data_IF_706884658226
#
_entry.id   IF_706884658226
#
_cell.length_a   1.000
_cell.length_b   1.000
_cell.length_c   1.000
_cell.angle_alpha   90.00
_cell.angle_beta   90.00
_cell.angle_gamma   90.00
#
_symmetry.space_group_name_H-M   'P 1'
#
loop_
_entity.id
_entity.type
_entity.pdbx_description
1 polymer ?
#
# COMPACT_ATOMS: atom_id res chain seq x y z
N UNK A 1 -7.79 12.25 -17.73
CA UNK A 1 -7.12 11.37 -16.32
C UNK A 1 -5.47 11.15 -17.08
N UNK A 2 -4.14 11.57 -16.32
CA UNK A 2 -3.14 10.95 -16.59
C UNK A 2 -2.85 10.38 -15.63
N UNK A 3 -2.56 8.44 -15.79
CA UNK A 3 -1.88 7.92 -14.65
C UNK A 3 -0.42 7.83 -14.58
N UNK A 4 0.88 7.80 -13.60
CA UNK A 4 2.07 7.47 -13.48
C UNK A 4 2.22 6.27 -12.88
N UNK A 5 2.76 5.60 -13.88
CA UNK A 5 3.42 4.08 -13.27
C UNK A 5 4.28 3.34 -13.44
N UNK A 6 5.60 3.21 -12.58
CA UNK A 6 7.07 3.14 -12.64
C UNK A 6 7.22 1.11 -13.42
N UNK A 7 6.23 0.17 -12.92
CA UNK A 7 6.45 -0.98 -13.26
C UNK A 7 5.45 -1.09 -14.77
N UNK A 8 6.87 -1.24 -15.69
CA UNK A 8 6.39 -1.50 -16.94
C UNK A 8 5.01 -2.73 -17.31
N UNK A 9 5.05 -3.53 -16.47
CA UNK A 9 3.79 -4.69 -17.00
C UNK A 9 2.30 -4.09 -16.60
N UNK A 10 2.50 -3.83 -15.41
CA UNK A 10 0.94 -2.48 -14.87
C UNK A 10 0.60 -1.14 -15.91
N UNK A 11 1.66 -0.84 -16.37
CA UNK A 11 1.50 0.30 -17.34
C UNK A 11 0.63 -0.20 -18.79
N UNK A 12 1.21 -1.57 -19.11
CA UNK A 12 0.70 -1.90 -20.02
C UNK A 12 -0.61 -2.55 -19.93
N UNK A 13 -0.97 -3.41 -18.84
CA UNK A 13 -2.21 -3.72 -18.43
C UNK A 13 -3.54 -2.67 -17.99
N UNK A 14 -2.72 -1.50 -17.89
CA UNK A 14 -3.67 -0.43 -17.44
C UNK A 14 -3.59 0.49 -19.00
N UNK A 15 -3.11 0.76 -19.90
CA UNK A 15 -3.47 1.20 -21.18
C UNK A 15 -4.20 -0.09 -21.71
N UNK A 16 -4.33 -1.50 -21.61
CA UNK A 16 -4.73 -2.34 -22.54
C UNK A 16 -6.46 -1.97 -21.71
N UNK A 17 -6.12 -2.36 -20.30
CA UNK A 17 -7.79 -1.89 -19.36
C UNK A 17 -8.60 -0.84 -20.02
N UNK A 18 -8.35 0.55 -20.05
CA UNK A 18 -8.94 2.00 -20.55
C UNK A 18 -8.37 1.97 -21.97
N UNK A 19 -8.56 0.97 -23.01
CA UNK A 19 -7.80 1.87 -23.72
C UNK A 19 -9.02 2.05 -24.90
N UNK A 20 -10.78 2.26 -23.89
CA UNK A 20 -11.69 2.67 -24.57
C UNK A 20 -11.96 4.64 -24.35
N UNK A 21 -11.06 4.66 -22.84
CA UNK A 21 -11.11 6.17 -22.51
C UNK A 21 -10.42 6.69 -23.59
N UNK A 22 -10.52 7.71 -24.45
CA UNK A 22 -9.73 8.47 -25.15
C UNK A 22 -8.94 9.76 -24.35
N UNK A 23 -9.62 10.07 -23.30
CA UNK A 23 -8.91 11.09 -22.43
C UNK A 23 -8.03 10.14 -21.14
N UNK A 24 -7.69 8.98 -20.98
CA UNK A 24 -6.87 8.38 -20.39
C UNK A 24 -5.46 8.26 -20.93
N UNK A 25 -4.47 8.49 -19.94
CA UNK A 25 -3.21 8.37 -20.74
C UNK A 25 -2.23 7.75 -19.84
N UNK A 26 -1.20 6.98 -20.12
CA UNK A 26 -0.62 6.37 -18.79
C UNK A 26 1.08 7.08 -19.47
N UNK A 27 1.63 7.24 -18.63
CA UNK A 27 2.75 7.71 -18.68
C UNK A 27 3.73 6.65 -17.59
N UNK A 28 5.12 5.55 -18.09
CA UNK A 28 5.40 4.82 -17.35
C UNK A 28 6.80 5.25 -16.84
N UNK A 29 6.99 5.53 -15.63
CA UNK A 29 8.25 6.58 -15.20
C UNK A 29 7.90 6.62 -13.27
N UNK A 30 8.74 6.57 -12.98
CA UNK A 30 8.70 6.86 -11.56
C UNK A 30 8.22 8.39 -11.83
N UNK A 31 7.17 8.85 -10.57
CA UNK A 31 6.53 10.01 -10.41
C UNK A 31 7.82 11.31 -10.16
N UNK A 32 8.54 10.56 -9.70
CA UNK A 32 9.71 11.86 -9.50
C UNK A 32 10.08 12.30 -10.49
N UNK A 33 10.77 11.48 -11.44
CA UNK A 33 11.01 11.89 -13.21
C UNK A 33 10.21 12.21 -14.17
N UNK A 34 9.29 12.18 -13.50
CA UNK A 34 7.79 12.46 -14.62
C UNK A 34 7.90 13.97 -14.65
N UNK A 35 8.33 15.04 -16.02
CA UNK A 35 7.93 16.11 -16.17
C UNK A 35 5.94 16.81 -16.40
N UNK A 36 6.11 17.44 -15.55
CA UNK A 36 4.33 18.22 -15.97
C UNK A 36 4.46 20.00 -15.69
N UNK A 37 3.48 20.24 -16.01
CA UNK A 37 3.57 21.44 -16.14
C UNK A 37 2.51 22.61 -14.76
N UNK A 38 3.21 23.28 -14.32
CA UNK A 38 2.60 24.05 -13.51
C UNK A 38 1.37 24.46 -13.44
N UNK A 39 0.30 24.32 -12.41
CA UNK A 39 -0.90 24.72 -12.77
C UNK A 39 -1.55 24.48 -13.66
N UNK A 40 -1.60 22.91 -13.76
CA UNK A 40 -2.25 22.03 -14.80
C UNK A 40 -3.08 21.25 -14.33
N UNK A 41 -3.53 20.82 -12.91
CA UNK A 41 -4.43 19.62 -12.72
C UNK A 41 -4.94 20.34 -11.65
N UNK A 42 -6.65 20.13 -11.67
CA UNK A 42 -7.88 20.11 -10.97
C UNK A 42 -7.60 19.63 -9.61
N UNK A 43 -7.07 18.02 -9.60
CA UNK A 43 -6.90 16.99 -8.69
C UNK A 43 -5.84 16.34 -9.60
N UNK A 44 -4.97 16.05 -8.14
CA UNK A 44 -4.16 15.03 -7.95
C UNK A 44 -4.32 13.70 -6.97
N UNK A 45 -4.56 12.76 -7.31
CA UNK A 45 -4.76 11.66 -6.25
C UNK A 45 -4.15 10.38 -6.30
N UNK A 46 -3.15 10.11 -5.08
CA UNK A 46 -2.50 8.59 -4.87
C UNK A 46 -3.18 7.50 -3.82
N UNK A 47 -2.84 6.32 -4.69
CA UNK A 47 -3.63 5.20 -4.03
C UNK A 47 -2.28 4.21 -3.10
N UNK A 48 -2.14 4.14 -2.10
CA UNK A 48 -1.80 3.26 -1.83
C UNK A 48 -0.03 3.40 -2.34
N UNK A 49 0.57 4.42 -2.83
CA UNK A 49 1.74 4.49 -4.04
C UNK A 49 2.52 5.83 -3.42
N UNK A 50 2.13 7.00 -2.85
CA UNK A 50 2.51 8.16 -2.29
C UNK A 50 3.95 7.75 -1.40
N UNK A 51 3.83 6.98 -0.28
CA UNK A 51 4.92 6.38 0.66
C UNK A 51 5.99 5.88 0.06
N UNK A 52 6.18 6.00 -1.51
CA UNK A 52 7.39 5.20 -2.37
C UNK A 52 8.01 6.39 -3.00
N UNK A 53 7.12 7.63 -2.72
CA UNK A 53 7.98 8.74 -3.53
C UNK A 53 9.03 9.78 -2.45
N UNK A 54 9.81 10.27 -2.32
CA UNK A 54 10.45 10.82 -1.11
C UNK A 54 9.44 12.02 -0.63
N UNK A 55 9.54 12.53 0.28
CA UNK A 55 8.33 13.51 0.77
C UNK A 55 8.47 14.61 0.44
N UNK A 56 9.72 15.30 0.12
CA UNK A 56 9.83 16.76 -0.33
C UNK A 56 9.68 16.81 -1.54
N UNK A 57 10.44 15.78 -2.60
CA UNK A 57 10.05 15.65 -4.02
C UNK A 57 8.79 15.38 -4.42
N UNK A 58 7.75 14.72 -3.60
CA UNK A 58 6.49 14.23 -3.68
C UNK A 58 5.28 15.51 -3.40
N UNK A 59 5.38 16.49 -2.46
CA UNK A 59 4.28 17.49 -2.06
C UNK A 59 4.77 18.79 -2.50
N UNK A 60 6.11 18.80 -3.09
CA UNK A 60 6.25 20.30 -3.66
C UNK A 60 6.38 19.72 -5.54
N UNK A 61 6.30 19.02 -5.85
CA UNK A 61 5.64 18.51 -7.40
C UNK A 61 4.35 18.54 -7.46
N UNK A 62 3.57 17.86 -6.36
CA UNK A 62 2.07 18.11 -6.52
C UNK A 62 1.74 19.23 -5.96
N UNK A 63 2.30 20.16 -5.14
CA UNK A 63 1.73 21.33 -5.38
C UNK A 63 2.54 22.14 -6.69
N UNK A 64 2.91 22.32 -7.06
CA UNK A 64 3.34 23.06 -8.36
C UNK A 64 2.06 22.44 -9.40
N UNK A 65 2.29 21.63 -9.55
CA UNK A 65 1.24 20.82 -10.54
C UNK A 65 -0.34 21.13 -10.58
N UNK A 66 -0.44 21.43 -9.35
CA UNK A 66 -2.27 22.41 -9.18
C UNK A 66 -2.14 23.15 -9.32
N UNK A 67 -3.47 23.35 -9.92
CA UNK A 67 -3.99 25.04 -10.02
C UNK A 67 -4.68 25.28 -8.65
N UNK A 68 -4.33 26.67 -8.67
CA UNK A 68 -5.47 27.67 -7.40
C UNK A 68 -6.29 26.88 -7.46
N UNK A 69 -7.00 26.47 -6.03
CA UNK A 69 -8.01 26.01 -5.53
C UNK A 69 -8.05 24.24 -5.77
N UNK A 70 -6.64 23.94 -6.98
CA UNK A 70 -6.78 22.09 -6.98
C UNK A 70 -6.44 21.46 -5.55
N UNK A 71 -6.64 19.70 -5.90
CA UNK A 71 -6.98 19.26 -4.70
C UNK A 71 -6.14 18.39 -4.58
N UNK A 72 -5.12 17.79 -3.32
CA UNK A 72 -4.39 16.55 -3.34
C UNK A 72 -4.62 15.56 -2.52
N UNK A 73 -5.56 14.77 -2.84
CA UNK A 73 -6.11 13.23 -2.28
C UNK A 73 -5.44 12.59 -2.06
N UNK A 74 -4.77 11.84 -1.02
CA UNK A 74 -4.50 10.53 -0.73
C UNK A 74 -5.07 9.78 -0.24
N UNK A 75 -4.47 8.37 -0.34
CA UNK A 75 -5.82 7.13 0.17
C UNK A 75 -4.78 6.11 0.58
N UNK A 76 -4.33 5.34 1.28
CA UNK A 76 -4.14 4.35 2.15
C UNK A 76 -4.51 3.51 2.41
N UNK A 77 -4.81 1.93 1.95
CA UNK A 77 -4.95 0.42 3.01
C UNK A 77 -3.82 0.16 3.91
N UNK A 78 -3.88 0.19 5.10
CA UNK A 78 -3.28 0.19 6.15
C UNK A 78 -3.69 -1.38 6.53
N UNK A 79 -3.64 -2.59 5.76
CA UNK A 79 -3.86 -3.73 6.50
C UNK A 79 -3.27 -4.13 7.94
N UNK A 80 -3.79 -4.58 8.94
CA UNK A 80 -3.54 -5.40 10.04
C UNK A 80 -4.56 -6.37 10.82
N UNK A 81 -3.89 -7.36 11.48
CA UNK A 81 -4.32 -8.59 11.37
C UNK A 81 -4.72 -8.30 12.56
N UNK A 82 -6.12 -8.54 12.79
CA UNK A 82 -7.40 -8.87 14.00
C UNK A 82 -6.45 -10.00 15.18
N UNK A 83 -6.67 -10.07 16.46
CA UNK A 83 -5.79 -10.28 17.29
C UNK A 83 -6.78 -11.20 18.35
N UNK A 84 -8.01 -10.94 17.64
CA UNK A 84 -9.04 -11.79 18.75
C UNK A 84 -8.68 -12.88 19.14
N UNK A 85 -8.35 -14.16 17.64
CA UNK A 85 -8.09 -15.44 18.30
C UNK A 85 -6.40 -15.07 18.50
N UNK A 86 -6.44 -14.89 19.99
CA UNK A 86 -4.84 -15.09 20.92
C UNK A 86 -4.24 -16.50 19.74
N UNK A 87 -4.03 -17.75 19.90
CA UNK A 87 -4.10 -18.94 19.52
C UNK A 87 -3.21 -18.83 18.69
N UNK A 88 -4.22 -18.34 17.67
CA UNK A 88 -3.86 -18.30 15.50
C UNK A 88 -2.63 -17.11 15.75
N UNK A 89 -2.86 -16.14 16.19
CA UNK A 89 -2.04 -15.15 16.24
C UNK A 89 -0.84 -15.40 17.21
N UNK A 90 -0.68 -15.92 18.22
CA UNK A 90 0.58 -16.67 18.71
C UNK A 90 1.50 -17.15 17.75
N UNK A 91 0.62 -18.29 17.19
CA UNK A 91 1.32 -19.13 16.10
C UNK A 91 1.73 -18.42 14.59
N UNK A 92 0.84 -18.10 14.31
CA UNK A 92 1.15 -17.15 12.83
C UNK A 92 2.94 -16.21 13.41
N UNK A 93 2.62 -15.91 14.29
CA UNK A 93 3.93 -14.88 15.02
C UNK A 93 5.28 -15.46 15.19
N UNK A 94 5.00 -16.31 15.68
CA UNK A 94 6.19 -18.01 15.40
C UNK A 94 6.56 -18.39 14.59
N UNK A 95 5.64 -18.15 13.13
CA UNK A 95 5.90 -18.88 11.98
C UNK A 95 6.67 -17.53 11.16
N UNK A 96 5.94 -16.25 11.27
CA UNK A 96 7.06 -15.73 10.83
C UNK A 96 8.34 -15.00 11.25
N UNK A 97 8.64 -15.14 12.77
CA UNK A 97 10.19 -14.95 13.19
C UNK A 97 10.94 -16.62 12.66
N UNK A 98 10.05 -17.68 12.19
CA UNK A 98 11.32 -18.67 11.59
C UNK A 98 11.30 -18.43 10.55
N UNK A 99 10.70 -17.90 9.55
CA UNK A 99 11.32 -17.83 8.56
C UNK A 99 11.41 -16.17 7.56
N UNK A 100 10.36 -15.37 8.11
CA UNK A 100 10.28 -14.43 7.83
C UNK A 100 11.76 -13.71 8.21
N UNK A 101 11.58 -13.23 9.90
CA UNK A 101 12.64 -12.43 10.14
C UNK A 101 13.96 -13.00 9.98
N UNK A 102 13.91 -14.07 10.36
CA UNK A 102 14.89 -14.97 9.92
C UNK A 102 15.67 -14.46 8.19
N UNK A 103 14.65 -14.85 7.54
CA UNK A 103 15.07 -14.71 5.89
C UNK A 103 16.08 -13.43 5.85
N UNK A 104 15.37 -12.19 6.51
CA UNK A 104 15.86 -10.81 6.26
C UNK A 104 16.34 -10.29 7.53
N UNK A 105 17.02 -11.20 8.47
CA UNK A 105 17.61 -10.96 9.60
C UNK A 105 17.08 -9.83 10.49
N UNK A 106 16.47 -9.03 10.39
CA UNK A 106 15.52 -8.49 11.13
C UNK A 106 13.72 -8.83 11.83
N UNK A 107 14.00 -7.97 12.88
CA UNK A 107 12.21 -8.58 13.18
C UNK A 107 11.52 -7.82 12.45
N UNK A 108 10.12 -8.54 12.19
CA UNK A 108 9.15 -7.49 11.64
C UNK A 108 8.33 -6.58 12.45
N UNK A 109 8.27 -5.59 11.49
CA UNK A 109 7.44 -4.28 12.95
C UNK A 109 6.20 -5.06 13.27
N UNK A 110 5.47 -4.73 14.19
CA UNK A 110 4.57 -5.21 14.36
C UNK A 110 2.82 -3.90 13.84
N UNK A 111 2.51 -4.66 13.23
CA UNK A 111 1.46 -3.67 12.40
C UNK A 111 0.32 -3.65 13.23
N UNK A 112 0.02 -2.29 13.36
CA UNK A 112 -1.80 -2.49 14.24
C UNK A 112 -1.81 -0.57 13.38
N UNK A 113 -3.73 -0.98 13.54
CA UNK A 113 -4.28 0.08 13.03
C UNK A 113 -4.07 1.16 13.38
N UNK A 114 -4.18 2.10 12.26
CA UNK A 114 -3.65 3.92 12.14
C UNK A 114 -4.61 4.48 13.84
N UNK A 115 -4.00 5.28 14.69
CA UNK A 115 -5.24 6.35 15.40
C UNK A 115 -5.70 7.25 15.45
N UNK A 116 -6.75 7.51 15.21
CA UNK A 116 -6.57 9.20 14.78
C UNK A 116 -5.87 10.17 15.03
N UNK A 117 -4.72 10.44 16.09
CA UNK A 117 -4.13 10.85 16.18
C UNK A 117 -2.84 10.73 14.78
N UNK A 118 -2.17 9.35 14.54
CA UNK A 118 -1.64 9.29 13.70
C UNK A 118 -1.85 9.56 12.39
N UNK A 119 -3.15 9.35 11.82
CA UNK A 119 -3.91 9.56 10.67
C UNK A 119 -3.68 11.65 10.82
N UNK A 120 -4.15 11.98 11.89
CA UNK A 120 -3.94 13.67 11.91
C UNK A 120 -2.15 13.80 11.49
N UNK A 121 -1.62 13.70 11.89
CA UNK A 121 -0.13 13.59 12.22
C UNK A 121 0.65 13.14 10.70
N UNK A 122 0.04 12.62 9.98
CA UNK A 122 0.18 12.42 8.19
C UNK A 122 -0.38 12.66 7.71
N UNK A 123 -1.32 13.30 7.73
CA UNK A 123 -2.53 14.35 6.92
C UNK A 123 -1.73 15.77 7.06
N UNK A 124 -1.39 16.27 8.25
CA UNK A 124 -0.33 17.43 8.68
C UNK A 124 0.83 17.59 8.00
N UNK A 125 1.49 16.44 7.36
CA UNK A 125 2.99 16.82 6.54
C UNK A 125 2.61 17.68 5.03
N UNK A 126 1.65 17.64 4.76
CA UNK A 126 0.55 18.86 3.40
C UNK A 126 1.44 19.77 4.00
N UNK A 127 1.03 20.39 5.29
CA UNK A 127 1.13 21.95 5.58
C UNK A 127 2.35 22.80 5.48
N UNK A 128 3.65 21.42 5.70
CA UNK A 128 5.08 22.33 5.77
C UNK A 128 5.23 22.51 4.02
N UNK A 129 4.07 22.15 3.10
CA UNK A 129 4.57 22.23 1.88
C UNK A 129 3.63 23.25 0.77
N UNK A 130 2.47 23.93 2.00
CA UNK A 130 1.46 25.15 1.27
C UNK A 130 0.62 24.64 0.92
N UNK A 131 0.05 23.39 1.21
CA UNK A 131 -1.79 23.10 1.31
C UNK A 131 -2.06 23.61 3.06
N UNK A 132 -3.21 23.64 2.52
CA UNK A 132 -4.45 24.53 3.28
C UNK A 132 -5.58 23.39 3.52
N UNK A 133 -6.68 23.74 4.24
CA UNK A 133 -7.53 23.40 4.12
C UNK A 133 -7.52 21.46 4.48
N UNK A 134 -6.43 21.25 4.90
CA UNK A 134 -6.43 19.99 5.09
C UNK A 134 -7.44 18.82 5.94
N UNK A 135 -7.81 18.05 5.19
CA UNK A 135 -8.96 17.03 5.93
C UNK A 135 -8.21 15.23 6.22
N UNK A 136 -8.94 15.09 7.25
CA UNK A 136 -8.51 13.14 7.05
C UNK A 136 -9.73 12.45 7.57
N UNK A 137 -9.78 11.33 7.03
CA UNK A 137 -10.77 10.57 7.68
C UNK A 137 -10.16 9.04 7.79
N UNK A 138 -10.18 8.32 8.68
CA UNK A 138 -10.16 6.64 9.02
C UNK A 138 -11.72 5.81 8.63
N UNK A 139 -11.43 5.03 7.60
CA UNK A 139 -12.18 4.19 7.45
C UNK A 139 -12.31 2.53 7.55
N UNK A 140 -12.65 2.32 8.75
CA UNK A 140 -12.78 0.85 9.36
C UNK A 140 -13.06 -0.36 8.09
N UNK A 141 -12.75 -1.18 8.00
CA UNK A 141 -12.89 -2.62 7.20
C UNK A 141 -12.41 -3.86 7.79
N UNK A 142 -13.19 -4.72 8.12
CA UNK A 142 -13.05 -6.12 8.17
C UNK A 142 -12.98 -6.81 7.03
N UNK A 143 -12.38 -7.53 6.75
CA UNK A 143 -12.44 -8.54 5.69
C UNK A 143 -11.80 -10.33 6.63
N UNK A 144 -12.98 -10.95 6.27
CA UNK A 144 -12.17 -12.61 6.47
C UNK A 144 -12.02 -13.50 5.33
N UNK A 145 -10.63 -13.94 6.06
CA UNK A 145 -9.97 -15.06 4.45
C UNK A 145 -10.41 -16.24 4.87
N UNK A 146 -10.57 -17.38 3.92
CA UNK A 146 -10.18 -18.61 4.02
C UNK A 146 -8.49 -18.92 3.99
N UNK A 147 -8.07 -19.78 4.71
CA UNK A 147 -6.95 -20.15 5.01
C UNK A 147 -6.09 -20.16 2.87
N UNK A 148 -6.98 -20.23 2.20
CA UNK A 148 -6.52 -20.23 0.90
C UNK A 148 -6.05 -18.96 0.32
N UNK A 149 -7.45 -17.99 0.44
CA UNK A 149 -7.72 -16.91 -0.05
C UNK A 149 -6.22 -15.78 0.80
N UNK A 150 -6.17 -16.11 2.17
CA UNK A 150 -5.31 -15.53 3.10
C UNK A 150 -3.74 -15.93 2.27
N UNK A 151 -3.28 -17.16 1.77
CA UNK A 151 -2.19 -17.05 1.34
C UNK A 151 -1.86 -16.72 -0.34
N UNK A 152 -3.13 -16.44 -0.98
CA UNK A 152 -2.70 -15.44 -2.04
C UNK A 152 -2.73 -13.59 -2.02
N UNK A 153 -3.55 -13.86 -1.03
CA UNK A 153 -3.18 -12.59 -0.19
C UNK A 153 -1.83 -11.91 -0.04
N UNK A 154 -1.11 -12.54 1.03
CA UNK A 154 0.60 -12.69 1.07
C UNK A 154 1.40 -13.05 0.35
N UNK A 155 0.86 -13.62 -0.98
CA UNK A 155 1.37 -13.81 -2.14
C UNK A 155 1.67 -12.34 -3.24
N UNK A 156 0.77 -11.44 -3.08
CA UNK A 156 0.84 -9.96 -3.51
C UNK A 156 1.52 -9.20 -2.59
N UNK A 157 2.54 -9.43 -1.98
CA UNK A 157 2.86 -8.53 -0.69
C UNK A 157 4.75 -8.69 -1.52
N UNK A 158 4.78 -7.41 -1.65
CA UNK A 158 6.42 -7.40 -2.79
C UNK A 158 7.91 -7.75 -1.40
N UNK A 159 7.47 -7.69 -0.41
CA UNK A 159 8.48 -8.42 0.47
C UNK A 159 8.16 -9.86 1.05
N UNK A 160 7.25 -10.40 0.37
CA UNK A 160 7.05 -11.85 0.67
C UNK A 160 7.45 -12.35 -0.89
N UNK A 161 7.10 -12.23 -1.66
CA UNK A 161 7.26 -12.62 -2.96
C UNK A 161 9.14 -12.57 -3.19
N UNK A 162 9.51 -11.53 -2.66
CA UNK A 162 10.95 -11.42 -2.60
C UNK A 162 12.10 -12.58 -1.85
N UNK A 163 11.02 -13.53 -1.31
CA UNK A 163 11.69 -14.37 -0.21
C UNK A 163 11.92 -15.53 -1.16
N UNK A 164 12.77 -16.20 -1.11
CA UNK A 164 13.05 -17.26 -2.05
C UNK A 164 11.76 -18.44 -1.95
N UNK A 165 11.85 -18.83 -3.18
CA UNK A 165 10.64 -19.83 -3.45
C UNK A 165 10.43 -21.18 -2.54
N UNK A 166 11.57 -21.34 -2.58
CA UNK A 166 12.19 -22.58 -1.37
C UNK A 166 11.14 -22.28 -0.05
N UNK A 167 11.94 -21.45 0.31
CA UNK A 167 11.36 -21.14 1.98
C UNK A 167 10.25 -20.59 1.87
N UNK A 168 9.73 -19.55 1.06
CA UNK A 168 8.46 -18.97 0.97
C UNK A 168 7.38 -20.12 0.84
N UNK A 169 7.60 -21.10 0.17
CA UNK A 169 6.62 -22.21 -0.30
C UNK A 169 5.89 -22.79 1.43
N UNK A 170 7.11 -23.16 1.96
CA UNK A 170 7.38 -23.99 3.38
C UNK A 170 6.80 -23.09 4.35
N UNK A 171 7.00 -21.97 4.36
CA UNK A 171 6.34 -20.64 5.40
C UNK A 171 4.97 -20.32 4.68
N UNK A 172 4.91 -20.39 3.74
CA UNK A 172 2.79 -20.07 3.46
C UNK A 172 2.27 -21.28 3.48
N UNK A 173 2.75 -22.46 3.63
CA UNK A 173 2.14 -23.67 4.02
C UNK A 173 1.82 -24.11 5.55
N UNK A 174 2.92 -23.50 6.03
CA UNK A 174 3.04 -23.13 7.65
C UNK A 174 1.64 -22.44 8.21
N UNK A 175 1.61 -21.13 7.47
CA UNK A 175 0.32 -20.01 7.86
C UNK A 175 -0.98 -20.76 7.81
N UNK A 176 -0.37 -21.26 6.45
CA UNK A 176 -1.94 -22.11 5.87
C UNK A 176 -2.09 -22.96 7.09
N UNK A 177 -1.16 -24.16 7.63
CA UNK A 177 -1.59 -25.08 7.92
C UNK A 177 -2.24 -24.70 9.53
N UNK A 178 -1.59 -23.19 10.11
CA UNK A 178 -1.95 -23.39 11.47
C UNK A 178 -3.58 -22.01 11.12
N UNK A 179 -3.65 -21.83 10.19
CA UNK A 179 -5.47 -21.47 9.79
C UNK A 179 -6.33 -22.35 9.52
N UNK A 180 -5.89 -23.30 9.15
CA UNK A 180 -6.87 -24.57 9.62
C UNK A 180 -7.06 -25.46 10.57
N UNK A 181 -5.83 -25.02 11.55
CA UNK A 181 -6.08 -26.38 12.94
C UNK A 181 -6.51 -25.03 13.85
N UNK A 182 -7.07 -23.62 13.40
CA UNK A 182 -7.79 -22.73 14.45
C UNK A 182 -8.90 -22.69 13.75
N UNK A 183 -9.68 -23.41 13.15
CA UNK A 183 -11.04 -22.69 12.51
C UNK A 183 -11.31 -22.82 10.96
N UNK A 184 -9.98 -22.30 10.13
CA UNK A 184 -9.56 -22.14 8.56
C UNK A 184 -10.32 -20.68 8.44
N UNK A 185 -10.35 -19.65 9.28
CA UNK A 185 -10.53 -18.50 8.94
C UNK A 185 -9.68 -17.02 9.86
N UNK A 186 -9.38 -16.14 8.73
CA UNK A 186 -8.68 -15.37 9.54
C UNK A 186 -8.93 -13.54 9.50
#
# INVERSE_FOLDING_TARGET
LTAVECGKRFSELLKDKFNEYQKFSVITGKFEDTVFEDNTFDLVFSATAFHWVPEKIGYEKVFSMLKNGGAFARFANHPYRDKENVELSQEIDKIYDLYYNKYYNKERETISGYTEQQAKEIAMIASKYGFSDIRYELFYRERVFSANEYIELLGTYSNHIAIEESIRTEFFAKIKEAINNHGGII
#
